data_IF_999600730669
#
_entry.id   IF_999600730669
#
_cell.length_a   1.000
_cell.length_b   1.000
_cell.length_c   1.000
_cell.angle_alpha   90.00
_cell.angle_beta   90.00
_cell.angle_gamma   90.00
#
_symmetry.space_group_name_H-M   'P 1'
#
loop_
_entity.id
_entity.type
_entity.pdbx_description
1 polymer ?
#
# COMPACT_ATOMS: atom_id res chain seq x y z
N UNK A 1 21.35 -9.19 -10.81
CA UNK A 1 20.57 -9.38 -12.34
C UNK A 1 20.15 -7.89 -12.55
N UNK A 2 20.58 -7.26 -13.62
CA UNK A 2 20.25 -6.10 -14.24
C UNK A 2 18.87 -6.18 -14.79
N UNK A 3 17.83 -5.13 -14.58
CA UNK A 3 16.35 -5.13 -15.41
C UNK A 3 16.72 -3.68 -16.04
N UNK A 4 16.34 -4.33 -17.26
CA UNK A 4 16.05 -3.28 -18.61
C UNK A 4 15.19 -2.97 -19.25
N UNK A 5 13.72 -3.81 -18.68
CA UNK A 5 12.64 -3.19 -19.09
C UNK A 5 11.68 -2.88 -17.91
N UNK A 6 11.87 -1.67 -18.13
CA UNK A 6 11.04 -0.38 -17.38
C UNK A 6 9.72 -0.11 -17.94
N UNK A 7 9.51 -0.59 -19.36
CA UNK A 7 8.43 0.05 -20.21
C UNK A 7 7.21 -1.29 -19.95
N UNK A 8 7.46 -2.52 -19.92
CA UNK A 8 6.94 -3.59 -19.13
C UNK A 8 6.38 -3.47 -17.59
N UNK A 9 7.17 -3.36 -17.18
CA UNK A 9 6.83 -3.17 -15.51
C UNK A 9 7.59 -2.42 -14.79
N UNK A 10 7.69 -1.92 -13.55
CA UNK A 10 8.20 -1.38 -12.52
C UNK A 10 8.31 -2.06 -11.26
N UNK A 11 9.57 -2.33 -10.71
CA UNK A 11 9.40 -3.02 -9.29
C UNK A 11 9.09 -1.46 -8.33
N UNK A 12 8.43 -1.44 -7.04
CA UNK A 12 7.66 -0.93 -6.49
C UNK A 12 8.87 -0.13 -5.85
N UNK A 13 8.84 1.27 -5.55
CA UNK A 13 10.00 1.70 -4.32
C UNK A 13 9.82 1.35 -3.01
N UNK A 14 10.64 1.12 -2.01
CA UNK A 14 10.76 0.96 -1.12
C UNK A 14 9.47 1.40 -0.25
N UNK A 15 9.26 2.44 -0.53
CA UNK A 15 8.25 3.67 0.13
C UNK A 15 6.98 3.32 0.22
N UNK A 16 6.91 2.57 -1.50
CA UNK A 16 5.40 2.15 -2.04
C UNK A 16 5.50 1.09 -1.25
N UNK A 17 6.03 -0.02 -0.74
CA UNK A 17 6.00 -1.37 -0.28
C UNK A 17 5.71 -1.41 1.14
N UNK A 18 6.24 -0.49 2.26
CA UNK A 18 6.02 -0.39 3.13
C UNK A 18 4.91 0.85 3.25
N UNK A 19 4.36 1.04 2.61
CA UNK A 19 2.81 1.66 2.49
C UNK A 19 1.76 0.84 2.37
N UNK A 20 2.08 0.11 1.47
CA UNK A 20 1.70 -0.89 1.40
C UNK A 20 0.74 -2.25 2.35
N UNK A 21 1.91 -2.50 2.72
CA UNK A 21 2.26 -2.91 4.11
C UNK A 21 1.35 -2.81 5.11
N UNK A 22 1.69 -1.16 5.56
CA UNK A 22 1.32 -0.69 6.76
C UNK A 22 -0.60 -0.42 6.43
N UNK A 23 -0.89 -0.45 5.04
CA UNK A 23 -2.29 -0.27 4.69
C UNK A 23 -2.55 -2.09 5.31
N UNK A 24 -2.44 -2.96 4.81
CA UNK A 24 -2.83 -4.34 5.38
C UNK A 24 -3.10 -5.03 6.43
N UNK A 25 -1.58 -4.10 7.33
CA UNK A 25 -1.24 -4.76 8.89
C UNK A 25 -2.46 -3.91 9.79
N UNK A 26 -2.08 -2.70 9.55
CA UNK A 26 -2.45 -1.43 10.08
C UNK A 26 -3.98 -0.73 9.82
N UNK A 27 -3.94 -0.71 8.70
CA UNK A 27 -5.34 0.10 8.26
C UNK A 27 -6.29 -0.69 7.50
N UNK A 28 -6.00 -1.97 7.95
CA UNK A 28 -7.42 -2.61 7.08
C UNK A 28 -8.82 -3.12 7.26
N UNK A 29 -9.74 -1.99 7.94
CA UNK A 29 -10.24 -1.49 8.28
C UNK A 29 -11.39 -1.29 7.48
N UNK A 30 -12.77 -1.59 7.39
CA UNK A 30 -13.69 -0.84 6.03
C UNK A 30 -14.12 0.73 5.73
N UNK A 31 -12.71 1.63 4.82
CA UNK A 31 -12.97 2.98 4.80
C UNK A 31 -14.21 3.67 5.11
N UNK A 32 -15.14 2.85 4.43
CA UNK A 32 -16.49 3.20 4.57
C UNK A 32 -17.73 3.23 5.77
N UNK A 33 -16.91 3.09 7.21
CA UNK A 33 -16.95 2.75 8.19
C UNK A 33 -16.78 4.39 8.82
N UNK A 34 -17.77 4.31 9.93
CA UNK A 34 -18.08 6.13 10.96
C UNK A 34 -16.93 5.67 12.29
N UNK A 35 -16.52 4.11 12.64
CA UNK A 35 -15.65 4.06 13.89
C UNK A 35 -14.20 4.28 13.44
N UNK A 36 -13.93 4.56 14.35
CA UNK A 36 -12.02 4.80 14.21
C UNK A 36 -11.18 4.40 13.50
N UNK A 37 -11.43 3.13 13.53
CA UNK A 37 -10.78 2.49 12.24
C UNK A 37 -10.71 2.58 10.80
N UNK A 38 -12.17 2.86 10.70
CA UNK A 38 -12.26 3.07 9.41
C UNK A 38 -12.07 5.00 8.71
N UNK A 39 -12.27 5.20 9.63
CA UNK A 39 -11.75 7.23 9.76
C UNK A 39 -9.49 7.26 9.54
N UNK A 40 -9.02 6.39 10.16
CA UNK A 40 -7.98 5.68 10.18
C UNK A 40 -7.76 5.13 8.64
N UNK A 41 -8.17 4.54 8.07
CA UNK A 41 -8.00 3.86 6.88
C UNK A 41 -8.63 4.52 5.62
N UNK A 42 -9.34 6.34 5.56
CA UNK A 42 -9.28 6.93 4.88
C UNK A 42 -8.34 7.27 4.64
#
# INVERSE_FOLDING_TARGET
MINLDHNATTKPTPGVVRAVERALVELWHNPSSVHRGGQAAR
#
